data_IF_458899129257
#
_entry.id   IF_458899129257
#
_cell.length_a   1.000
_cell.length_b   1.000
_cell.length_c   1.000
_cell.angle_alpha   90.00
_cell.angle_beta   90.00
_cell.angle_gamma   90.00
#
_symmetry.space_group_name_H-M   'P 1'
#
loop_
_entity.id
_entity.type
_entity.pdbx_description
1 polymer ?
#
# COMPACT_ATOMS: atom_id res chain seq x y z
N UNK A 1 -36.59 13.87 -32.46
CA UNK A 1 -35.30 14.19 -32.30
C UNK A 1 -35.67 15.62 -31.23
N UNK A 2 -34.63 15.49 -29.82
CA UNK A 2 -34.68 15.98 -29.03
C UNK A 2 -33.17 16.87 -28.71
N UNK A 3 -33.57 18.17 -28.39
CA UNK A 3 -32.25 19.43 -28.53
C UNK A 3 -30.89 18.75 -27.61
N UNK A 4 -30.11 18.72 -28.21
CA UNK A 4 -28.69 18.32 -26.87
C UNK A 4 -28.15 19.87 -26.41
N UNK A 5 -28.35 19.79 -25.17
CA UNK A 5 -28.13 20.78 -24.77
C UNK A 5 -26.48 20.93 -24.57
N UNK A 6 -25.37 21.00 -24.61
CA UNK A 6 -24.04 21.73 -24.41
C UNK A 6 -24.02 22.10 -23.38
N UNK A 7 -23.40 20.92 -22.15
CA UNK A 7 -23.44 21.48 -21.12
C UNK A 7 -21.91 21.63 -21.09
N UNK A 8 -20.98 23.16 -20.98
CA UNK A 8 -19.83 23.71 -21.35
C UNK A 8 -19.63 22.61 -19.73
N UNK A 9 -18.71 21.88 -19.55
CA UNK A 9 -17.84 21.39 -18.45
C UNK A 9 -17.18 22.23 -18.01
N UNK A 10 -17.44 23.40 -17.11
CA UNK A 10 -16.08 24.56 -16.74
C UNK A 10 -15.36 23.73 -16.10
N UNK A 11 -14.26 22.87 -16.81
CA UNK A 11 -12.74 22.63 -15.78
C UNK A 11 -12.03 23.66 -15.04
N UNK A 12 -13.11 23.62 -13.72
CA UNK A 12 -12.21 24.67 -12.68
C UNK A 12 -10.75 23.53 -12.71
N UNK A 13 -9.49 24.17 -12.14
CA UNK A 13 -8.45 23.17 -11.88
C UNK A 13 -8.92 23.11 -10.39
N UNK A 14 -8.94 21.96 -9.58
CA UNK A 14 -9.11 21.48 -8.36
C UNK A 14 -7.47 21.62 -7.96
N UNK A 15 -7.44 22.59 -7.15
CA UNK A 15 -5.65 22.91 -6.41
C UNK A 15 -5.80 21.81 -5.44
N UNK A 16 -4.92 21.16 -6.26
CA UNK A 16 -4.42 19.83 -4.81
C UNK A 16 -3.70 20.51 -4.06
N UNK A 17 -4.06 20.37 -2.73
CA UNK A 17 -2.95 20.78 -1.62
C UNK A 17 -2.26 19.69 -1.45
N UNK A 18 -0.91 19.29 -1.89
CA UNK A 18 0.42 18.43 -1.27
C UNK A 18 0.41 18.70 0.00
N UNK A 19 -0.21 17.78 0.83
CA UNK A 19 -0.23 17.90 2.15
C UNK A 19 1.27 17.19 2.59
N UNK A 20 2.25 18.54 2.61
CA UNK A 20 3.49 17.99 3.19
C UNK A 20 3.50 16.61 3.61
N UNK A 21 3.50 15.84 3.69
CA UNK A 21 3.49 14.33 4.41
C UNK A 21 5.19 14.33 4.79
N UNK A 22 5.10 14.70 6.02
CA UNK A 22 6.62 14.74 7.09
C UNK A 22 7.20 13.52 6.51
N UNK A 23 8.62 12.94 6.27
CA UNK A 23 9.40 12.30 5.52
C UNK A 23 9.07 10.71 6.51
N UNK A 24 8.46 9.88 6.12
CA UNK A 24 8.10 8.32 6.83
C UNK A 24 9.53 7.52 7.05
N UNK A 25 10.07 7.41 7.79
CA UNK A 25 11.48 7.00 8.12
C UNK A 25 11.25 5.34 8.08
N UNK A 26 10.92 5.01 6.59
CA UNK A 26 11.30 3.27 6.27
C UNK A 26 12.24 2.69 6.75
N UNK A 27 11.87 1.73 7.98
CA UNK A 27 12.81 0.64 8.75
C UNK A 27 13.64 -0.25 7.81
N UNK A 28 14.72 -0.43 7.99
CA UNK A 28 15.11 -1.20 6.74
C UNK A 28 15.63 -2.98 7.84
N UNK A 29 15.79 -4.01 7.26
CA UNK A 29 15.75 -4.44 5.63
C UNK A 29 14.08 -4.41 5.16
N UNK A 30 14.16 -3.74 4.25
CA UNK A 30 12.75 -4.01 3.64
C UNK A 30 12.34 -4.64 2.19
N UNK A 31 11.07 -5.34 1.88
CA UNK A 31 11.28 -5.25 0.30
C UNK A 31 11.09 -4.08 -0.43
N UNK A 32 11.70 -4.22 -1.65
CA UNK A 32 11.08 -2.92 -3.08
C UNK A 32 10.58 -3.58 -4.12
N UNK A 33 9.34 -2.98 -4.66
CA UNK A 33 8.47 -1.62 -3.98
C UNK A 33 8.08 -1.79 -2.69
N UNK A 34 7.89 -1.28 -1.63
CA UNK A 34 6.82 -0.62 -1.02
C UNK A 34 6.41 0.81 -1.00
N UNK A 35 4.93 0.67 -0.32
CA UNK A 35 3.90 1.85 -0.43
C UNK A 35 4.77 3.32 0.03
N UNK A 36 5.32 3.73 -0.52
CA UNK A 36 5.64 4.95 -0.26
C UNK A 36 5.57 6.14 1.23
N UNK A 37 4.02 5.61 1.36
CA UNK A 37 3.77 6.40 2.28
C UNK A 37 3.07 5.51 3.39
N UNK A 38 3.79 4.74 3.78
CA UNK A 38 3.55 3.91 5.24
C UNK A 38 3.49 4.58 6.03
N UNK A 39 2.88 4.46 7.07
CA UNK A 39 2.77 5.03 8.31
C UNK A 39 2.78 3.89 9.57
N UNK A 40 2.80 2.91 9.13
CA UNK A 40 2.74 1.76 10.27
C UNK A 40 3.55 0.59 9.47
N UNK A 41 4.29 -0.04 10.55
CA UNK A 41 5.34 -1.04 9.48
C UNK A 41 4.80 -2.47 10.48
N UNK A 42 5.06 -4.08 10.30
CA UNK A 42 5.42 -4.78 10.88
C UNK A 42 6.74 -5.65 10.45
N UNK A 43 7.59 -5.95 11.51
CA UNK A 43 8.28 -7.20 11.44
C UNK A 43 8.29 -8.38 11.36
N UNK A 44 8.64 -9.03 10.48
CA UNK A 44 8.09 -10.31 9.76
C UNK A 44 8.92 -10.88 10.75
N UNK A 45 8.32 -12.23 11.45
CA UNK A 45 8.63 -13.15 12.49
C UNK A 45 8.86 -14.61 12.00
N UNK A 46 10.02 -15.21 12.16
CA UNK A 46 9.73 -16.88 12.03
C UNK A 46 8.73 -17.55 11.89
N UNK A 47 8.32 -17.68 10.20
CA UNK A 47 7.40 -18.85 10.21
C UNK A 47 5.78 -17.70 9.69
N UNK A 48 6.65 -16.08 9.29
CA UNK A 48 5.31 -15.55 8.77
C UNK A 48 5.53 -15.84 7.51
N UNK A 49 3.66 -15.75 6.98
CA UNK A 49 4.19 -15.78 5.66
C UNK A 49 2.83 -14.47 4.96
N UNK A 50 2.97 -14.22 3.65
CA UNK A 50 1.88 -12.90 3.53
C UNK A 50 0.78 -12.85 4.16
N UNK A 51 0.20 -13.89 4.07
CA UNK A 51 -1.54 -14.22 4.72
C UNK A 51 -1.18 -14.11 5.90
N UNK A 52 -0.31 -14.80 6.83
CA UNK A 52 -0.23 -14.59 8.29
C UNK A 52 -0.33 -12.82 8.30
N UNK A 53 0.67 -12.44 7.46
CA UNK A 53 1.09 -10.60 7.83
C UNK A 53 -0.13 -9.94 7.72
N UNK A 54 -0.77 -10.10 6.71
CA UNK A 54 -2.57 -9.89 6.29
C UNK A 54 -3.14 -9.78 7.44
N UNK A 55 -3.65 -11.01 7.82
CA UNK A 55 -4.17 -11.36 8.95
C UNK A 55 -4.33 -10.80 10.44
N UNK A 56 -3.05 -10.54 10.62
CA UNK A 56 -2.65 -10.33 12.39
C UNK A 56 -2.46 -8.59 12.20
N UNK A 57 -2.58 -8.18 10.80
CA UNK A 57 -2.68 -6.58 10.80
C UNK A 57 -3.97 -6.06 10.17
N UNK A 58 -4.88 -7.03 10.25
CA UNK A 58 -6.60 -7.09 9.64
C UNK A 58 -6.29 -6.58 8.56
N UNK A 59 -5.33 -6.64 7.14
CA UNK A 59 -5.77 -6.30 5.99
C UNK A 59 -5.91 -7.79 5.46
N UNK A 60 -6.89 -7.94 4.11
CA UNK A 60 -6.92 -9.11 3.09
C UNK A 60 -5.30 -8.91 2.78
N UNK A 61 -5.17 -10.37 2.24
CA UNK A 61 -4.33 -10.66 1.40
C UNK A 61 -3.94 -9.58 0.17
N UNK A 62 -5.06 -9.53 -0.53
CA UNK A 62 -4.38 -8.40 -1.85
C UNK A 62 -3.89 -6.84 -1.11
N UNK A 63 -4.96 -6.47 -0.49
CA UNK A 63 -3.91 -5.22 0.53
C UNK A 63 -2.75 -5.46 1.16
N UNK A 64 -2.31 -6.25 1.65
CA UNK A 64 -1.05 -6.15 2.10
C UNK A 64 -0.29 -6.69 0.68
N UNK A 65 -0.64 -7.61 -0.18
CA UNK A 65 0.50 -6.93 -1.33
C UNK A 65 0.58 -5.68 -2.53
N UNK A 66 -0.72 -5.02 -1.89
CA UNK A 66 -0.71 -3.66 -2.54
C UNK A 66 0.32 -2.89 -1.63
N UNK A 67 0.67 -2.70 -0.69
CA UNK A 67 1.23 -2.18 0.18
C UNK A 67 2.51 -2.11 -0.02
N UNK A 68 2.77 -3.98 -0.61
CA UNK A 68 4.44 -4.43 0.05
C UNK A 68 4.83 -5.42 -1.67
N UNK A 69 4.23 -4.80 -2.69
CA UNK A 69 4.14 -4.88 -3.97
C UNK A 69 5.89 -5.77 -4.01
N UNK A 70 7.25 -5.71 -3.68
CA UNK A 70 8.48 -6.21 -3.12
C UNK A 70 8.12 -7.78 -3.35
N UNK A 71 7.12 -8.27 -2.67
CA UNK A 71 6.72 -9.99 -2.22
C UNK A 71 6.69 -10.55 -3.98
N UNK A 72 6.37 -9.75 -4.70
CA UNK A 72 6.24 -10.03 -6.02
C UNK A 72 4.78 -10.43 -6.24
N UNK A 73 3.62 -10.11 -5.56
CA UNK A 73 1.82 -10.82 -5.92
C UNK A 73 1.79 -11.59 -5.59
N UNK A 74 0.68 -12.33 -6.08
CA UNK A 74 0.47 -13.60 -5.32
C UNK A 74 1.44 -15.05 -5.66
N UNK A 75 2.06 -15.15 -6.83
CA UNK A 75 3.03 -16.00 -6.99
C UNK A 75 3.82 -15.63 -6.27
N UNK A 76 4.85 -14.80 -5.13
CA UNK A 76 5.87 -14.38 -4.84
C UNK A 76 5.45 -15.07 -3.25
N UNK A 77 3.75 -14.34 -2.51
CA UNK A 77 3.83 -14.91 -1.40
C UNK A 77 3.73 -16.60 -1.34
N UNK A 78 3.24 -17.28 -2.45
CA UNK A 78 2.93 -18.67 -2.63
C UNK A 78 4.20 -19.19 -2.43
N UNK A 79 5.20 -18.61 -3.04
CA UNK A 79 7.13 -18.74 -3.15
C UNK A 79 7.76 -18.55 -1.56
N UNK A 80 6.92 -17.80 -0.68
CA UNK A 80 7.34 -17.47 0.75
C UNK A 80 8.39 -15.90 0.84
N UNK A 81 7.59 -15.36 -0.17
CA UNK A 81 8.41 -13.85 0.29
C UNK A 81 8.00 -13.19 0.77
N UNK A 82 7.73 -13.78 2.03
CA UNK A 82 7.27 -13.20 3.66
C UNK A 82 9.24 -13.55 4.28
N UNK A 83 9.96 -12.75 4.24
CA UNK A 83 10.95 -12.87 4.51
C UNK A 83 11.29 -12.02 6.03
N UNK A 84 11.82 -13.32 7.29
CA UNK A 84 11.91 -13.01 8.78
C UNK A 84 12.92 -12.23 8.43
N UNK A 85 12.50 -11.10 10.02
CA UNK A 85 13.29 -9.79 10.02
C UNK A 85 12.71 -8.87 8.92
N UNK A 86 12.54 -8.65 7.99
CA UNK A 86 12.01 -7.54 7.54
C UNK A 86 11.04 -6.60 7.35
N UNK A 87 10.73 -5.86 7.06
CA UNK A 87 9.63 -4.89 7.35
C UNK A 87 8.55 -4.78 6.72
N UNK A 88 7.23 -4.46 7.00
CA UNK A 88 6.29 -4.55 5.72
C UNK A 88 5.41 -3.66 6.27
N UNK A 89 4.76 -2.92 5.16
CA UNK A 89 3.94 -1.80 5.51
C UNK A 89 2.85 -2.63 5.55
N UNK A 90 1.49 -2.09 7.02
CA UNK A 90 0.38 -2.70 7.12
C UNK A 90 -0.73 -1.43 7.12
N UNK A 91 -0.07 -0.09 7.55
CA UNK A 91 -0.93 1.22 7.15
C UNK A 91 -0.17 2.21 6.21
N UNK A 92 -0.65 2.31 5.32
CA UNK A 92 -0.34 3.75 4.74
C UNK A 92 -1.13 5.17 4.74
N UNK A 93 -0.70 5.66 4.74
CA UNK A 93 -1.31 7.60 4.94
C UNK A 93 -2.74 7.11 4.95
N UNK A 94 -3.54 7.47 5.24
CA UNK A 94 -5.20 8.31 4.36
C UNK A 94 -6.15 6.89 4.13
N UNK A 95 -5.42 5.60 5.36
CA UNK A 95 -6.43 4.68 5.68
C UNK A 95 -7.33 4.97 7.50
N UNK A 96 -8.32 4.73 7.51
CA UNK A 96 -8.97 5.25 8.90
C UNK A 96 -8.99 3.79 9.40
#
# INVERSE_FOLDING_TARGET
MKPVKIITVVLAPISAKAVSEKPVHTPNPHVEPMWPSCIKFYQSQPNDTCQTLADKNGLDLAEFIALNRGVGGLSGCSRGNAIAGYWYCVKPNGWE
#
